data_IF_323099529794
#
_entry.id   IF_323099529794
#
_cell.length_a   1.000
_cell.length_b   1.000
_cell.length_c   1.000
_cell.angle_alpha   90.00
_cell.angle_beta   90.00
_cell.angle_gamma   90.00
#
_symmetry.space_group_name_H-M   'P 1'
#
loop_
_entity.id
_entity.type
_entity.pdbx_description
1 polymer ?
#
# COMPACT_ATOMS: atom_id res chain seq x y z
N UNK A 1 -11.47 -10.39 11.45
CA UNK A 1 -9.87 -9.85 11.26
C UNK A 1 -10.16 -9.20 12.95
N UNK A 2 -8.98 -9.82 13.89
CA UNK A 2 -8.61 -9.79 15.26
C UNK A 2 -8.11 -8.47 15.24
N UNK A 3 -8.11 -7.30 16.47
CA UNK A 3 -7.68 -6.21 16.84
C UNK A 3 -6.52 -5.51 16.60
N UNK A 4 -5.62 -6.60 17.00
CA UNK A 4 -4.12 -6.22 16.30
C UNK A 4 -4.15 -5.98 15.06
N UNK A 5 -4.42 -6.25 14.34
CA UNK A 5 -4.62 -6.55 12.49
C UNK A 5 -5.10 -5.09 11.83
N UNK A 6 -6.05 -4.82 12.84
CA UNK A 6 -6.87 -3.01 12.71
C UNK A 6 -5.62 -1.85 13.83
N UNK A 7 -5.50 -2.17 14.37
CA UNK A 7 -4.34 -1.58 15.21
C UNK A 7 -2.98 -1.60 14.42
N UNK A 8 -2.40 -2.31 13.52
CA UNK A 8 -1.12 -2.69 12.74
C UNK A 8 -1.70 -1.45 11.34
N UNK A 9 -2.38 -1.80 10.83
CA UNK A 9 -3.07 -1.35 9.66
C UNK A 9 -3.47 -0.25 9.88
N UNK A 10 -3.75 0.50 10.97
CA UNK A 10 -4.08 2.12 11.16
C UNK A 10 -2.23 3.07 11.84
N UNK A 11 -1.82 2.03 12.09
CA UNK A 11 -0.18 2.43 12.31
C UNK A 11 0.65 2.75 11.16
N UNK A 12 0.33 1.90 10.10
CA UNK A 12 1.06 1.77 8.93
C UNK A 12 0.26 2.90 7.85
N UNK A 13 -0.68 2.96 8.18
CA UNK A 13 -1.82 4.20 7.20
C UNK A 13 -1.28 5.69 7.91
N UNK A 14 -0.85 5.98 9.06
CA UNK A 14 -0.56 6.80 9.69
C UNK A 14 0.82 7.06 9.37
N UNK A 15 1.64 6.11 9.41
CA UNK A 15 3.33 6.35 9.05
C UNK A 15 3.42 6.62 7.15
N UNK A 16 2.59 6.08 6.77
CA UNK A 16 2.72 6.50 5.06
C UNK A 16 1.85 7.79 4.70
N UNK A 17 1.55 8.35 5.58
CA UNK A 17 0.57 9.63 5.35
C UNK A 17 1.17 10.58 5.68
N UNK A 18 2.31 10.21 7.11
CA UNK A 18 3.32 11.34 7.33
C UNK A 18 4.72 11.01 5.98
N UNK A 19 4.76 10.19 5.35
CA UNK A 19 5.58 10.03 4.60
C UNK A 19 5.74 10.52 3.11
N UNK A 20 4.20 10.40 2.92
CA UNK A 20 3.82 11.25 1.88
C UNK A 20 3.76 12.86 2.24
N UNK A 21 3.15 13.42 3.03
CA UNK A 21 3.18 15.22 3.46
C UNK A 21 4.68 15.22 4.36
N UNK A 22 5.97 14.77 4.38
CA UNK A 22 6.96 15.06 4.16
C UNK A 22 7.20 15.54 2.91
N UNK A 23 7.78 16.66 2.54
CA UNK A 23 7.95 17.05 1.35
C UNK A 23 8.93 16.33 0.23
N UNK A 24 8.73 16.10 -1.10
CA UNK A 24 9.45 14.93 -2.43
C UNK A 24 10.73 15.79 -1.79
N UNK A 25 12.15 14.41 -1.54
CA UNK A 25 13.61 14.96 -1.60
C UNK A 25 13.83 15.53 -2.59
N UNK A 26 13.83 16.47 -2.52
CA UNK A 26 14.99 17.30 -3.41
C UNK A 26 16.25 17.14 -2.92
N UNK A 27 17.00 16.05 -3.44
CA UNK A 27 18.23 16.18 -3.66
C UNK A 27 19.21 15.09 -3.21
N UNK A 28 19.60 13.95 -4.04
CA UNK A 28 20.84 13.46 -3.86
C UNK A 28 21.22 12.02 -2.75
N UNK A 29 20.29 11.99 -1.36
CA UNK A 29 20.57 10.74 -0.69
C UNK A 29 19.34 9.53 -0.62
N UNK A 30 19.96 8.51 -1.20
CA UNK A 30 19.36 7.39 -0.83
C UNK A 30 19.62 7.32 0.25
N UNK A 31 18.69 6.57 1.11
CA UNK A 31 19.01 5.41 1.95
C UNK A 31 17.70 5.37 2.91
N UNK A 32 17.19 5.69 4.05
CA UNK A 32 15.85 5.89 4.74
C UNK A 32 14.99 6.02 4.14
N UNK A 33 14.28 7.05 3.48
CA UNK A 33 13.18 7.20 2.89
C UNK A 33 12.67 5.84 1.84
N UNK A 34 13.58 5.71 1.15
CA UNK A 34 13.52 4.89 -0.24
C UNK A 34 13.57 3.53 0.50
N UNK A 35 14.37 2.94 1.47
CA UNK A 35 14.27 1.83 2.14
C UNK A 35 12.68 1.68 2.68
N UNK A 36 12.19 2.87 3.69
CA UNK A 36 11.07 3.07 4.02
C UNK A 36 9.67 2.72 3.03
N UNK A 37 10.11 3.59 2.01
CA UNK A 37 8.82 3.30 0.44
C UNK A 37 8.42 2.39 0.37
N UNK A 38 10.30 1.13 0.56
CA UNK A 38 10.22 -0.24 -0.16
C UNK A 38 9.49 -1.06 0.56
N UNK A 39 9.34 -1.02 2.44
CA UNK A 39 8.81 -1.37 3.26
C UNK A 39 7.44 -1.45 3.46
N UNK A 40 6.64 0.04 3.24
CA UNK A 40 5.35 0.40 2.74
C UNK A 40 4.91 -0.16 1.64
N UNK A 41 5.43 -0.38 0.52
CA UNK A 41 4.70 -1.02 -0.59
C UNK A 41 4.47 -2.73 -0.12
N UNK A 42 5.36 -3.00 0.17
CA UNK A 42 5.56 -4.54 0.83
C UNK A 42 4.30 -5.23 1.75
N UNK A 43 4.23 -4.18 2.76
CA UNK A 43 2.94 -3.92 4.17
C UNK A 43 1.58 -4.34 2.74
N UNK A 44 1.81 -3.02 1.97
CA UNK A 44 0.21 -2.57 0.90
C UNK A 44 -0.07 -3.88 0.34
N UNK A 45 1.37 -4.81 0.03
CA UNK A 45 1.11 -5.36 -0.76
C UNK A 45 0.53 -6.99 -0.08
N UNK A 46 1.00 -7.22 1.00
CA UNK A 46 0.67 -7.99 1.75
C UNK A 46 -0.91 -7.81 2.47
N UNK A 47 -1.06 -7.11 2.60
CA UNK A 47 -2.43 -6.04 2.81
C UNK A 47 -3.43 -6.11 1.76
N UNK A 48 -3.26 -5.79 0.53
CA UNK A 48 -4.32 -6.08 -0.37
C UNK A 48 -4.82 -7.46 -0.43
N UNK A 49 -3.62 -8.42 -0.48
CA UNK A 49 -3.63 -9.77 -0.81
C UNK A 49 -4.69 -10.43 0.30
N UNK A 50 -4.52 -10.30 0.89
CA UNK A 50 -5.26 -10.48 2.31
C UNK A 50 -6.81 -10.25 2.51
N UNK A 51 -6.97 -8.31 2.06
CA UNK A 51 -7.88 -8.33 1.61
C UNK A 51 -8.68 -9.26 0.40
N UNK A 52 -8.06 -8.97 -0.41
CA UNK A 52 -8.58 -10.26 -1.41
C UNK A 52 -9.00 -11.80 -1.33
N UNK A 53 -7.81 -12.24 -0.08
CA UNK A 53 -8.01 -13.74 0.15
C UNK A 53 -9.63 -13.51 0.81
N UNK A 54 -9.70 -12.51 1.98
CA UNK A 54 -10.91 -12.37 2.51
C UNK A 54 -12.16 -11.99 1.93
N UNK A 55 -11.97 -11.52 0.74
CA UNK A 55 -13.18 -11.54 -0.21
C UNK A 55 -13.43 -12.92 -0.65
N UNK A 56 -11.86 -13.62 -1.47
CA UNK A 56 -12.83 -14.75 -2.09
C UNK A 56 -13.05 -15.89 -1.27
N UNK A 57 -12.14 -16.03 0.12
CA UNK A 57 -12.91 -16.96 1.03
C UNK A 57 -14.46 -16.54 1.53
N UNK A 58 -14.80 -15.75 1.37
CA UNK A 58 -16.68 -15.17 1.39
C UNK A 58 -17.35 -15.98 0.51
N UNK A 59 -18.32 -16.50 1.40
CA UNK A 59 -19.35 -17.39 0.79
C UNK A 59 -20.02 -16.44 0.03
N UNK A 60 -20.41 -16.71 -1.36
CA UNK A 60 -21.49 -16.13 -1.94
C UNK A 60 -22.91 -15.51 -1.25
N UNK A 61 -22.99 -15.86 -0.55
CA UNK A 61 -24.17 -15.09 0.39
C UNK A 61 -24.16 -14.22 1.60
N UNK A 62 -22.89 -14.21 1.67
CA UNK A 62 -21.70 -12.80 2.55
C UNK A 62 -21.88 -11.75 1.32
N UNK A 63 -22.73 -10.54 1.84
CA UNK A 63 -22.98 -9.59 0.90
C UNK A 63 -20.83 -8.88 0.79
N UNK A 64 -20.10 -8.85 -0.09
CA UNK A 64 -19.40 -8.58 0.23
C UNK A 64 -19.05 -7.27 0.57
N UNK A 65 -18.23 -6.70 1.56
CA UNK A 65 -18.58 -5.44 2.41
C UNK A 65 -18.36 -4.64 1.26
N UNK A 66 -18.77 -3.84 0.81
CA UNK A 66 -18.51 -2.46 0.15
C UNK A 66 -17.11 -1.79 0.31
N UNK A 67 -16.85 -1.46 1.96
CA UNK A 67 -16.07 -0.98 2.48
C UNK A 67 -14.94 -1.92 2.18
N UNK A 68 -14.56 -3.51 2.10
CA UNK A 68 -12.93 -3.90 1.78
C UNK A 68 -12.63 -3.92 0.55
N UNK A 69 -13.98 -4.06 -1.06
CA UNK A 69 -13.45 -3.48 -2.13
C UNK A 69 -12.72 -1.68 -1.94
N UNK A 70 -13.42 -0.91 -1.43
CA UNK A 70 -12.90 0.04 -1.36
C UNK A 70 -11.36 0.36 -0.42
N UNK A 71 -11.40 -0.37 0.51
CA UNK A 71 -10.46 -0.62 1.22
C UNK A 71 -9.19 -1.28 0.60
N UNK A 72 -9.50 -2.20 -0.55
CA UNK A 72 -8.27 -2.53 -1.31
C UNK A 72 -8.03 -1.38 -2.49
N UNK A 73 -9.35 -0.96 -3.08
CA UNK A 73 -8.67 0.48 -3.78
C UNK A 73 -7.79 1.37 -3.16
N UNK A 74 -8.55 1.70 -2.30
CA UNK A 74 -7.48 2.76 -1.33
C UNK A 74 -5.70 2.35 -1.38
N UNK A 75 -5.54 1.24 -0.78
CA UNK A 75 -3.93 0.48 -0.60
C UNK A 75 -3.69 0.11 -2.04
N UNK A 76 -4.06 0.08 -3.29
CA UNK A 76 -3.89 -0.13 -4.77
C UNK A 76 -3.32 1.09 -4.55
N UNK A 77 -4.01 2.44 -4.75
CA UNK A 77 -3.78 3.85 -5.10
C UNK A 77 -2.75 4.23 -4.32
N UNK A 78 -2.09 3.82 -2.95
CA UNK A 78 -1.54 4.61 -1.81
C UNK A 78 -0.01 3.28 -2.59
N UNK A 79 0.01 2.34 -3.20
CA UNK A 79 0.82 1.66 -4.09
C UNK A 79 1.45 2.82 -5.41
N UNK A 80 0.77 2.72 -6.11
CA UNK A 80 0.92 3.52 -7.32
C UNK A 80 1.60 4.83 -6.81
N UNK A 81 1.32 5.49 -5.61
CA UNK A 81 1.63 7.08 -5.33
C UNK A 81 2.73 7.03 -4.96
N UNK A 82 3.88 6.11 -4.13
CA UNK A 82 4.58 5.68 -3.47
C UNK A 82 5.41 5.30 -5.02
N UNK A 83 5.25 4.42 -6.02
CA UNK A 83 5.83 4.34 -7.02
C UNK A 83 5.95 4.99 -7.94
N UNK A 84 5.08 6.45 -8.18
CA UNK A 84 5.66 7.62 -8.57
C UNK A 84 6.00 8.45 -7.75
N UNK A 85 6.23 8.73 -6.69
CA UNK A 85 7.00 9.41 -6.03
C UNK A 85 8.39 9.00 -5.87
N UNK A 86 8.97 7.43 -6.20
CA UNK A 86 10.17 6.78 -5.57
C UNK A 86 10.14 6.06 -7.12
N UNK A 87 10.49 6.50 -8.01
CA UNK A 87 10.86 5.67 -9.45
C UNK A 87 12.17 5.89 -9.65
N UNK A 88 13.09 5.98 -8.84
CA UNK A 88 14.36 5.41 -8.82
C UNK A 88 14.54 4.00 -8.00
N UNK A 89 13.70 3.95 -7.02
CA UNK A 89 13.16 2.74 -6.53
C UNK A 89 12.85 1.31 -6.74
N UNK A 90 11.42 2.32 -7.53
CA UNK A 90 10.37 1.00 -7.93
C UNK A 90 10.71 0.81 -9.72
N UNK A 91 11.25 1.74 -10.44
CA UNK A 91 11.24 2.32 -11.53
C UNK A 91 12.66 1.54 -12.19
N UNK A 92 12.63 0.47 -12.56
CA UNK A 92 13.45 -0.50 -13.90
C UNK A 92 11.75 -1.23 -14.16
N UNK A 93 10.69 -1.26 -14.09
CA UNK A 93 10.15 -1.85 -15.00
C UNK A 93 8.44 -1.01 -15.24
N UNK A 94 8.46 0.48 -14.92
CA UNK A 94 7.25 1.26 -15.83
C UNK A 94 7.07 0.78 -17.13
N UNK A 95 7.80 0.08 -17.71
CA UNK A 95 7.68 -0.40 -19.47
C UNK A 95 7.11 -2.02 -19.23
N UNK A 96 6.37 -2.42 -18.58
CA UNK A 96 5.43 -3.51 -19.47
C UNK A 96 3.82 -3.18 -20.15
N UNK A 97 3.63 -2.41 -21.14
CA UNK A 97 3.34 -3.35 -22.20
C UNK A 97 1.98 -3.13 -22.72
N UNK A 98 1.03 -3.22 -22.92
CA UNK A 98 0.55 -2.48 -24.27
C UNK A 98 -0.66 -2.73 -24.55
#
# INVERSE_FOLDING_TARGET
MSSRELNYTQHVKRQLTNTLSAGAPTGVRPDSNAIQAKYFVDQLEAWATKIEQDIAARRPSDTISHAQRRELYEVRRQIDALHARYPLVFGKNARQSR
#
